data_IF_303599445917
#
_entry.id   IF_303599445917
#
_cell.length_a   1.000
_cell.length_b   1.000
_cell.length_c   1.000
_cell.angle_alpha   90.00
_cell.angle_beta   90.00
_cell.angle_gamma   90.00
#
_symmetry.space_group_name_H-M   'P 1'
#
loop_
_entity.id
_entity.type
_entity.pdbx_description
1 polymer ?
#
# COMPACT_ATOMS: atom_id res chain seq x y z
N UNK A 1 8.88 13.46 -5.43
CA UNK A 1 9.53 12.21 -4.58
C UNK A 1 10.07 11.32 -5.43
N UNK A 2 8.41 10.39 -5.13
CA UNK A 2 8.26 9.53 -6.04
C UNK A 2 8.64 9.54 -7.28
N UNK A 3 8.66 10.92 -8.34
CA UNK A 3 8.90 11.10 -9.66
C UNK A 3 10.47 11.21 -10.05
N UNK A 4 11.02 11.19 -8.92
CA UNK A 4 12.80 11.59 -8.91
C UNK A 4 13.28 9.72 -9.31
N UNK A 5 12.40 9.16 -7.93
CA UNK A 5 13.03 7.42 -7.89
C UNK A 5 12.45 6.76 -8.93
N UNK A 6 11.05 6.41 -8.89
CA UNK A 6 10.25 5.31 -9.34
C UNK A 6 11.23 5.73 -11.37
N UNK A 7 10.88 7.07 -11.48
CA UNK A 7 11.18 7.04 -12.83
C UNK A 7 12.81 7.03 -13.24
N UNK A 8 13.48 7.66 -12.32
CA UNK A 8 15.04 6.90 -12.72
C UNK A 8 15.25 5.43 -12.79
N UNK A 9 14.51 4.83 -11.89
CA UNK A 9 14.94 3.40 -11.98
C UNK A 9 13.91 2.92 -12.86
N UNK A 10 12.68 2.95 -13.26
CA UNK A 10 11.85 2.81 -14.31
C UNK A 10 13.09 2.96 -15.95
N UNK A 11 13.51 3.86 -15.94
CA UNK A 11 14.52 4.05 -17.42
C UNK A 11 15.90 3.10 -17.31
N UNK A 12 15.81 3.10 -16.09
CA UNK A 12 17.38 1.84 -15.43
C UNK A 12 17.28 0.22 -16.18
N UNK A 13 15.97 0.54 -15.73
CA UNK A 13 15.42 -0.92 -15.97
C UNK A 13 14.95 -1.61 -17.29
N UNK A 14 14.33 -0.59 -17.79
CA UNK A 14 13.63 -0.71 -19.18
C UNK A 14 15.00 -0.84 -20.21
N UNK A 15 15.52 -1.88 -20.63
CA UNK A 15 16.39 -2.34 -21.88
C UNK A 15 16.06 -0.86 -23.15
N UNK A 16 17.34 -0.39 -23.24
CA UNK A 16 17.37 0.93 -24.69
C UNK A 16 16.92 0.20 -25.33
N UNK A 17 17.36 -0.60 -26.00
CA UNK A 17 17.02 -1.46 -27.60
C UNK A 17 15.08 -1.06 -27.62
N UNK A 18 14.40 -1.59 -26.44
CA UNK A 18 13.19 -1.58 -26.51
C UNK A 18 12.37 -0.14 -26.08
N UNK A 19 13.13 1.00 -26.03
CA UNK A 19 12.71 1.97 -26.03
C UNK A 19 12.63 2.86 -27.41
N UNK A 20 11.45 3.48 -28.00
CA UNK A 20 11.38 4.37 -29.21
C UNK A 20 11.40 5.83 -28.80
N UNK A 21 10.89 6.15 -27.67
CA UNK A 21 10.64 7.47 -27.16
C UNK A 21 10.45 7.42 -25.65
N UNK A 22 10.87 8.52 -25.03
CA UNK A 22 10.71 8.94 -24.18
C UNK A 22 10.06 10.34 -23.74
N UNK A 23 8.82 10.64 -22.67
CA UNK A 23 8.55 11.72 -22.34
C UNK A 23 8.84 12.14 -21.10
N UNK A 24 9.99 12.82 -20.91
CA UNK A 24 10.29 13.47 -19.15
C UNK A 24 9.34 14.16 -18.55
N UNK A 25 8.33 14.99 -18.53
CA UNK A 25 7.49 15.75 -18.58
C UNK A 25 5.63 14.69 -18.03
N UNK A 26 5.82 14.16 -18.96
CA UNK A 26 4.29 13.28 -18.81
C UNK A 26 5.37 11.55 -18.01
N UNK A 27 6.15 11.39 -17.52
CA UNK A 27 6.72 10.29 -17.36
C UNK A 27 6.52 9.17 -18.11
N UNK A 28 6.48 8.91 -19.02
CA UNK A 28 5.96 8.27 -20.31
C UNK A 28 6.94 7.63 -21.13
N UNK A 29 6.88 6.30 -21.16
CA UNK A 29 8.46 5.87 -22.29
C UNK A 29 6.88 5.36 -23.26
N UNK A 30 7.59 5.74 -24.47
CA UNK A 30 7.01 4.36 -25.76
C UNK A 30 8.19 3.30 -25.94
N UNK A 31 7.67 1.87 -26.10
CA UNK A 31 8.19 1.15 -26.49
C UNK A 31 8.11 0.63 -28.00
N UNK A 32 8.90 0.07 -28.62
CA UNK A 32 8.67 -0.55 -30.20
C UNK A 32 7.59 -1.04 -30.90
N UNK A 33 7.29 -2.12 -30.33
CA UNK A 33 6.11 -2.47 -29.92
C UNK A 33 4.87 -1.63 -30.16
N UNK A 34 4.84 -0.47 -29.42
CA UNK A 34 3.90 0.70 -29.37
C UNK A 34 3.45 0.58 -28.21
N UNK A 35 3.56 -0.04 -27.19
CA UNK A 35 3.31 -0.29 -25.77
C UNK A 35 4.06 0.70 -25.10
N UNK A 36 3.31 1.42 -24.12
CA UNK A 36 3.55 2.69 -23.11
C UNK A 36 3.74 2.25 -22.06
N UNK A 37 4.68 3.11 -21.07
CA UNK A 37 4.33 2.65 -19.61
C UNK A 37 4.70 4.25 -19.17
N UNK A 38 3.82 4.53 -17.89
CA UNK A 38 3.55 5.84 -17.62
C UNK A 38 3.49 5.67 -15.95
N UNK A 39 3.99 6.45 -15.59
CA UNK A 39 3.98 6.90 -13.62
C UNK A 39 3.10 8.13 -13.70
N UNK A 40 1.21 7.75 -12.66
CA UNK A 40 1.26 8.87 -12.60
C UNK A 40 0.66 9.12 -10.94
N UNK A 41 0.80 9.94 -10.67
CA UNK A 41 0.42 10.24 -9.33
C UNK A 41 -0.89 9.97 -9.28
N UNK A 42 -1.58 9.79 -7.82
CA UNK A 42 -3.55 9.72 -7.32
C UNK A 42 -3.60 10.93 -7.51
N UNK A 43 -3.25 12.35 -7.78
CA UNK A 43 -4.11 12.98 -7.61
C UNK A 43 -4.30 13.43 -9.33
N UNK A 44 -3.59 12.56 -10.19
CA UNK A 44 -4.29 12.73 -11.35
C UNK A 44 -4.83 11.48 -12.00
N UNK A 45 -5.58 10.70 -11.13
CA UNK A 45 -6.15 9.62 -11.49
C UNK A 45 -7.32 9.49 -12.47
N UNK A 46 -7.91 10.74 -12.03
CA UNK A 46 -9.05 10.99 -12.75
C UNK A 46 -8.84 11.05 -14.68
N UNK A 47 -7.42 11.21 -15.04
CA UNK A 47 -7.37 11.56 -16.38
C UNK A 47 -6.92 10.12 -17.12
N UNK A 48 -6.88 8.91 -16.50
CA UNK A 48 -7.46 7.79 -16.69
C UNK A 48 -8.68 7.23 -16.87
N UNK A 49 -9.73 8.40 -16.66
CA UNK A 49 -11.33 7.41 -16.66
C UNK A 49 -11.32 7.68 -18.47
N UNK A 50 -11.99 6.61 -19.22
CA UNK A 50 -12.13 6.38 -20.48
C UNK A 50 -10.70 5.49 -20.89
N UNK A 51 -9.58 5.55 -20.56
CA UNK A 51 -8.48 4.86 -21.17
C UNK A 51 -8.63 3.51 -20.89
N UNK A 52 -7.81 2.66 -21.45
CA UNK A 52 -7.81 1.10 -21.48
C UNK A 52 -6.68 0.78 -21.33
N UNK A 53 -6.33 0.10 -19.69
CA UNK A 53 -5.05 -0.64 -19.34
C UNK A 53 -4.86 -1.87 -19.74
N UNK A 54 -3.58 -2.00 -19.85
CA UNK A 54 -3.26 -3.82 -19.95
C UNK A 54 -2.92 -4.20 -18.65
N UNK A 55 -2.34 -3.20 -18.11
CA UNK A 55 -1.86 -3.66 -16.20
C UNK A 55 -1.99 -2.55 -15.58
N UNK A 56 -1.39 -2.25 -14.17
CA UNK A 56 -1.32 -1.47 -13.44
C UNK A 56 -0.75 -1.73 -11.99
N UNK A 57 -0.03 -0.96 -11.71
CA UNK A 57 0.74 -1.40 -10.10
C UNK A 57 0.82 0.05 -9.52
N UNK A 58 -0.41 -0.32 -8.19
CA UNK A 58 -0.71 0.48 -7.71
C UNK A 58 0.26 0.38 -6.00
N UNK A 59 1.22 1.38 -6.08
CA UNK A 59 2.60 1.68 -5.11
C UNK A 59 1.62 2.32 -3.64
N UNK A 60 2.18 2.04 -2.84
CA UNK A 60 1.09 2.60 -1.58
C UNK A 60 -0.16 2.07 -1.91
N UNK A 61 -0.64 1.27 -1.84
CA UNK A 61 -2.22 1.31 -2.10
C UNK A 61 -2.66 1.41 -1.19
N UNK A 62 -2.34 1.20 0.07
CA UNK A 62 -3.24 1.00 1.56
C UNK A 62 -3.64 2.54 1.73
N UNK A 63 -2.71 3.70 1.28
CA UNK A 63 -2.97 5.48 1.38
C UNK A 63 -3.66 5.82 0.17
N UNK A 64 -4.28 5.02 -0.59
CA UNK A 64 -4.51 5.27 -1.67
C UNK A 64 -6.65 5.60 -1.14
N UNK A 65 -7.10 6.82 -1.94
CA UNK A 65 -8.29 6.56 -1.89
C UNK A 65 -8.88 5.69 -2.28
N UNK A 66 -9.88 4.39 -2.11
CA UNK A 66 -10.59 3.65 -2.58
C UNK A 66 -11.52 3.94 -4.15
N UNK A 67 -12.12 5.01 -3.73
CA UNK A 67 -12.77 5.37 -5.81
C UNK A 67 -11.56 5.60 -6.50
N UNK A 68 -10.08 5.51 -6.29
CA UNK A 68 -9.49 5.72 -7.79
C UNK A 68 -9.22 3.99 -8.00
N UNK A 69 -9.56 3.72 -7.11
CA UNK A 69 -9.15 1.94 -7.68
C UNK A 69 -10.67 1.61 -8.13
N UNK A 70 -11.70 1.76 -7.25
CA UNK A 70 -12.74 1.43 -7.65
C UNK A 70 -13.70 2.01 -9.00
N UNK A 71 -13.63 3.79 -9.22
CA UNK A 71 -14.09 4.02 -10.04
C UNK A 71 -13.22 4.22 -11.80
N UNK A 72 -11.87 4.24 -11.21
CA UNK A 72 -10.84 4.78 -12.31
C UNK A 72 -10.31 3.64 -13.20
N UNK A 73 -9.57 3.12 -11.96
CA UNK A 73 -8.31 2.05 -12.52
C UNK A 73 -9.32 0.48 -13.04
N UNK A 74 -10.19 0.16 -12.36
CA UNK A 74 -10.83 -1.59 -12.47
C UNK A 74 -11.60 -1.30 -13.72
N UNK A 75 -12.69 0.19 -13.65
CA UNK A 75 -12.80 0.01 -15.42
C UNK A 75 -12.49 -0.16 -16.38
N UNK A 76 -10.92 1.05 -16.25
CA UNK A 76 -9.88 1.19 -17.21
C UNK A 76 -8.90 -0.23 -17.79
N UNK A 77 -9.12 -1.03 -16.68
CA UNK A 77 -8.64 -2.51 -16.91
C UNK A 77 -9.71 -3.80 -17.60
N UNK A 78 -10.81 -3.09 -18.01
CA UNK A 78 -12.14 -4.20 -18.12
C UNK A 78 -12.18 -4.54 -19.51
N UNK A 79 -11.59 -3.24 -20.45
CA UNK A 79 -11.42 -3.92 -21.76
C UNK A 79 -10.78 -4.65 -22.69
N UNK A 80 -9.73 -4.55 -21.68
CA UNK A 80 -8.26 -5.85 -22.13
C UNK A 80 -8.37 -6.89 -21.33
N UNK A 81 -8.97 -7.14 -20.48
CA UNK A 81 -9.13 -7.74 -19.23
C UNK A 81 -7.84 -8.20 -18.57
N UNK A 82 -6.69 -6.41 -18.29
CA UNK A 82 -5.98 -5.93 -17.78
C UNK A 82 -5.71 -6.45 -16.09
N UNK A 83 -4.47 -6.90 -15.53
CA UNK A 83 -3.80 -7.28 -14.34
C UNK A 83 -4.14 -6.04 -13.67
N UNK A 84 -3.58 -6.08 -12.12
CA UNK A 84 -3.34 -5.01 -11.11
C UNK A 84 -2.49 -6.04 -10.32
N UNK A 85 -1.72 -5.14 -9.94
CA UNK A 85 -0.61 -5.22 -9.08
C UNK A 85 -0.70 -4.22 -7.17
N UNK A 86 -0.94 -4.48 -6.71
CA UNK A 86 -1.45 -3.68 -5.32
C UNK A 86 0.06 -4.02 -4.44
N UNK A 87 0.97 -3.47 -4.09
CA UNK A 87 1.70 -3.08 -3.28
C UNK A 87 1.70 -1.81 -2.04
N UNK A 88 1.79 -2.22 -0.92
CA UNK A 88 1.70 -1.41 0.11
C UNK A 88 2.79 -2.31 1.85
N UNK A 89 3.00 -1.39 2.59
CA UNK A 89 2.67 -1.23 4.21
C UNK A 89 1.17 -1.80 4.34
N UNK A 90 1.02 -3.04 5.68
CA UNK A 90 -0.54 -2.42 5.90
C UNK A 90 -0.61 -1.07 6.90
N UNK A 91 -1.99 -0.76 6.57
CA UNK A 91 -2.55 0.47 7.10
C UNK A 91 -3.61 0.09 8.23
N UNK A 92 -3.36 -0.44 8.88
CA UNK A 92 -4.49 -1.17 9.88
C UNK A 92 -5.45 -1.98 9.45
N UNK A 93 -6.79 -2.62 10.24
CA UNK A 93 -7.68 -3.19 9.97
C UNK A 93 -9.03 -2.40 9.19
N UNK A 94 -9.22 -1.68 9.44
CA UNK A 94 -9.96 -0.65 8.98
C UNK A 94 -9.82 0.12 7.65
N UNK A 95 -9.25 -0.28 6.74
CA UNK A 95 -8.85 0.15 5.43
C UNK A 95 -9.24 -0.96 4.22
N UNK A 96 -9.52 -0.01 3.24
CA UNK A 96 -9.88 -0.75 2.26
C UNK A 96 -8.71 -1.80 1.52
N UNK A 97 -7.81 -1.87 1.63
CA UNK A 97 -6.59 -2.44 1.67
C UNK A 97 -6.59 -3.82 2.46
N UNK A 98 -6.94 -3.86 3.62
CA UNK A 98 -7.46 -5.28 4.55
C UNK A 98 -8.28 -5.87 3.97
N UNK A 99 -9.73 -5.17 3.38
CA UNK A 99 -10.77 -5.80 3.07
C UNK A 99 -10.42 -6.26 1.68
N UNK A 100 -9.34 -6.18 0.65
CA UNK A 100 -8.41 -6.81 -0.53
C UNK A 100 -7.98 -7.86 -0.03
N UNK A 101 -7.03 -7.10 0.96
CA UNK A 101 -6.80 -8.97 1.47
C UNK A 101 -7.06 -9.71 1.93
N UNK A 102 -8.06 -9.70 2.89
CA UNK A 102 -9.22 -10.65 3.37
C UNK A 102 -9.87 -11.24 2.09
N UNK A 103 -10.67 -10.43 0.85
CA UNK A 103 -10.95 -10.49 0.15
C UNK A 103 -10.24 -12.22 -0.59
N UNK A 104 -8.97 -11.64 -0.87
CA UNK A 104 -7.70 -12.03 -1.80
C UNK A 104 -7.93 -13.78 -1.07
N UNK A 105 -7.88 -13.70 0.36
CA UNK A 105 -7.60 -15.09 1.40
C UNK A 105 -8.71 -15.96 1.16
N UNK A 106 -10.35 -15.46 1.27
CA UNK A 106 -11.42 -16.22 1.48
C UNK A 106 -11.88 -16.97 0.09
N UNK A 107 -11.17 -16.35 -0.91
CA UNK A 107 -12.03 -17.19 -2.12
C UNK A 107 -11.46 -18.15 -2.69
N UNK A 108 -12.08 -18.98 -3.30
CA UNK A 108 -11.26 -19.96 -3.85
C UNK A 108 -11.33 -19.42 -5.23
N UNK A 109 -10.44 -18.63 -5.82
CA UNK A 109 -10.38 -17.48 -7.09
C UNK A 109 -8.53 -17.50 -7.75
N UNK A 110 -8.80 -18.50 -8.46
CA UNK A 110 -7.55 -18.51 -9.33
C UNK A 110 -6.97 -17.21 -9.99
N UNK A 111 -7.90 -16.23 -9.68
CA UNK A 111 -7.84 -14.90 -10.44
C UNK A 111 -7.28 -13.70 -9.64
N UNK A 112 -6.61 -14.51 -7.87
CA UNK A 112 -6.41 -13.55 -7.41
C UNK A 112 -5.17 -13.99 -6.22
N UNK A 113 -4.26 -13.22 -6.08
CA UNK A 113 -3.26 -14.16 -5.17
C UNK A 113 -2.94 -12.94 -4.00
N UNK A 114 -2.53 -13.28 -2.64
CA UNK A 114 -1.95 -12.18 -2.05
C UNK A 114 -0.66 -12.82 -1.59
N UNK A 115 0.08 -12.14 -0.79
CA UNK A 115 1.38 -12.30 -0.75
C UNK A 115 2.01 -11.86 0.65
N UNK A 116 2.64 -12.01 1.64
CA UNK A 116 3.12 -11.10 2.60
C UNK A 116 4.80 -11.08 3.17
N UNK A 117 5.51 -10.33 2.93
CA UNK A 117 6.91 -9.92 3.50
C UNK A 117 7.35 -9.32 4.53
N UNK A 118 8.18 -10.00 5.33
CA UNK A 118 8.48 -9.14 6.11
C UNK A 118 10.18 -8.10 5.90
N UNK A 119 10.38 -7.40 6.41
CA UNK A 119 11.50 -6.28 6.12
C UNK A 119 12.92 -7.73 5.82
N UNK A 120 12.81 -8.85 6.95
CA UNK A 120 13.96 -9.33 7.42
C UNK A 120 13.91 -10.81 5.96
N UNK A 121 12.60 -10.95 5.52
CA UNK A 121 12.77 -11.75 4.21
C UNK A 121 12.97 -11.13 3.19
N UNK A 122 12.66 -9.70 3.45
CA UNK A 122 13.13 -9.36 2.15
C UNK A 122 14.64 -8.66 1.11
N UNK A 123 15.28 -9.34 2.71
CA UNK A 123 17.03 -9.11 2.44
C UNK A 123 17.54 -8.29 2.51
N UNK A 124 16.86 -6.86 2.31
CA UNK A 124 17.41 -5.46 1.86
C UNK A 124 18.09 -4.77 3.40
N UNK A 125 17.39 -4.82 4.06
CA UNK A 125 18.18 -4.39 5.32
C UNK A 125 18.94 -5.21 6.86
N UNK A 126 20.21 -5.09 6.80
CA UNK A 126 20.91 -5.78 8.04
C UNK A 126 19.96 -6.46 9.08
N UNK A 127 20.04 -7.32 9.57
CA UNK A 127 19.14 -8.05 11.13
C UNK A 127 19.69 -6.88 12.10
N UNK A 128 20.97 -5.97 12.20
CA UNK A 128 21.42 -5.37 13.59
C UNK A 128 20.08 -4.17 13.13
N UNK A 129 20.07 -3.51 12.17
CA UNK A 129 19.11 -2.38 11.89
C UNK A 129 17.24 -3.32 12.51
N UNK A 130 17.28 -3.97 11.90
CA UNK A 130 15.73 -4.44 12.26
C UNK A 130 15.42 -4.51 13.84
N UNK A 131 16.81 -5.30 14.74
CA UNK A 131 17.08 -5.29 15.89
C UNK A 131 16.71 -3.91 16.58
N UNK A 132 17.30 -3.08 16.23
CA UNK A 132 17.33 -1.59 16.66
C UNK A 132 16.64 -0.75 16.00
N UNK A 133 15.47 -0.71 15.41
CA UNK A 133 14.00 -0.09 15.04
C UNK A 133 13.35 -0.61 15.89
N UNK A 134 13.46 -2.30 16.66
CA UNK A 134 12.45 -2.94 17.24
C UNK A 134 12.47 -2.26 18.67
N UNK A 135 13.57 -1.97 19.11
CA UNK A 135 14.09 -1.06 20.32
C UNK A 135 13.80 0.62 20.48
N UNK A 136 13.55 0.74 19.34
CA UNK A 136 13.15 2.27 19.14
C UNK A 136 11.56 2.79 18.62
N UNK A 137 10.94 2.07 18.08
CA UNK A 137 9.27 1.88 17.76
C UNK A 137 8.86 1.52 18.72
N UNK A 138 7.27 1.55 19.14
CA UNK A 138 6.51 1.10 19.46
C UNK A 138 5.90 -0.44 18.78
N UNK A 139 5.39 -1.55 19.57
CA UNK A 139 5.21 -2.39 18.97
C UNK A 139 4.51 -2.68 17.74
N UNK A 140 3.46 -1.74 17.88
CA UNK A 140 2.49 -1.75 16.67
C UNK A 140 3.50 -1.57 15.48
N UNK A 141 3.79 -0.33 15.85
CA UNK A 141 4.23 0.70 14.54
C UNK A 141 5.72 -0.60 14.14
N UNK A 142 6.55 -1.36 14.88
CA UNK A 142 7.12 -1.94 14.30
C UNK A 142 6.66 -3.35 13.36
N UNK A 143 5.51 -3.94 14.36
CA UNK A 143 4.64 -5.09 13.31
C UNK A 143 4.11 -4.37 11.87
N UNK A 144 3.71 -3.51 12.03
CA UNK A 144 3.17 -3.33 10.82
C UNK A 144 4.30 -2.54 9.69
N UNK A 145 5.27 -1.74 10.45
CA UNK A 145 6.60 -1.34 9.20
C UNK A 145 7.59 -2.74 8.75
N UNK A 146 7.86 -3.40 9.61
CA UNK A 146 8.93 -4.27 9.93
C UNK A 146 8.50 -6.01 9.59
N UNK A 147 7.27 -6.24 10.32
CA UNK A 147 6.61 -7.47 10.26
C UNK A 147 5.15 -7.69 9.23
N UNK A 148 4.93 -6.20 8.34
CA UNK A 148 3.97 -6.62 7.55
C UNK A 148 2.44 -6.78 7.98
N UNK A 149 2.30 -6.79 9.27
CA UNK A 149 1.08 -6.75 10.18
C UNK A 149 -0.15 -6.04 9.70
N UNK A 150 -1.05 -6.45 9.78
CA UNK A 150 -2.47 -5.53 9.63
C UNK A 150 -2.40 -5.28 11.17
N UNK A 151 -2.44 -3.88 11.43
CA UNK A 151 -2.64 -3.84 13.33
C UNK A 151 -3.98 -3.18 13.42
N UNK A 152 -4.58 -3.50 14.30
CA UNK A 152 -6.45 -2.84 14.65
C UNK A 152 -5.81 -1.68 15.28
N UNK A 153 -6.30 -0.29 14.88
CA UNK A 153 -6.52 0.79 15.25
C UNK A 153 -7.40 0.97 16.52
N UNK A 154 -9.02 0.16 16.21
CA UNK A 154 -9.77 0.04 17.63
C UNK A 154 -9.84 -0.53 18.82
N UNK A 155 -10.15 0.60 19.86
CA UNK A 155 -10.00 0.03 20.95
C UNK A 155 -8.90 1.00 22.08
N UNK A 156 -8.21 1.65 21.38
CA UNK A 156 -7.00 2.10 21.97
C UNK A 156 -7.14 3.51 22.42
N UNK A 157 -7.82 3.47 23.52
CA UNK A 157 -8.42 4.73 24.17
C UNK A 157 -7.22 4.40 25.30
N UNK A 158 -6.56 3.41 26.05
CA UNK A 158 -5.45 3.60 27.06
C UNK A 158 -4.97 2.37 26.82
N UNK A 159 -3.93 1.94 26.29
CA UNK A 159 -3.19 0.50 25.83
C UNK A 159 -2.36 0.08 27.24
N UNK A 160 -2.39 1.29 28.53
CA UNK A 160 -1.45 1.19 29.68
C UNK A 160 -2.46 1.50 30.92
N UNK A 161 -4.15 1.25 30.33
CA UNK A 161 -4.39 1.84 31.53
C UNK A 161 -4.59 0.20 32.84
N UNK A 162 -3.63 0.18 33.32
CA UNK A 162 -3.83 -0.98 34.57
C UNK A 162 -5.34 -0.46 35.73
N UNK A 163 -5.09 -1.47 36.81
CA UNK A 163 -5.78 -1.15 37.82
C UNK A 163 -5.19 0.00 39.27
N UNK A 164 -3.99 0.41 38.26
CA UNK A 164 -3.41 1.11 39.44
C UNK A 164 -3.64 2.61 38.94
N UNK A 165 -3.84 2.51 37.76
CA UNK A 165 -4.89 4.11 36.81
C UNK A 165 -5.84 4.44 37.20
N UNK A 166 -6.58 3.39 38.11
CA UNK A 166 -7.58 3.69 38.93
C UNK A 166 -8.01 4.86 39.94
N UNK A 167 -7.82 6.10 39.94
CA UNK A 167 -7.99 6.75 41.11
C UNK A 167 -9.71 6.58 41.62
N UNK A 168 -9.39 5.53 43.02
CA UNK A 168 -10.20 5.54 44.26
C UNK A 168 -11.13 6.71 44.06
N UNK A 169 -11.21 8.02 44.22
CA UNK A 169 -12.10 9.39 43.90
C UNK A 169 -13.28 9.04 43.38
N UNK A 170 -12.91 8.87 42.02
CA UNK A 170 -14.07 8.70 40.84
C UNK A 170 -14.64 7.40 41.09
N UNK A 171 -14.97 6.48 41.84
CA UNK A 171 -15.42 5.37 42.35
C UNK A 171 -16.60 6.57 43.06
N UNK A 172 -16.55 7.38 43.83
CA UNK A 172 -17.90 7.62 44.84
C UNK A 172 -18.36 8.80 44.37
N UNK A 173 -18.02 9.11 42.81
CA UNK A 173 -18.85 10.20 42.27
C UNK A 173 -20.19 9.68 41.40
N UNK A 174 -20.04 7.91 41.29
CA UNK A 174 -21.66 7.55 40.41
C UNK A 174 -22.47 7.28 41.85
N UNK A 175 -22.80 7.97 42.60
CA UNK A 175 -23.12 7.27 43.90
C UNK A 175 -23.99 8.22 44.58
N UNK A 176 -24.21 9.75 43.80
CA UNK A 176 -25.40 10.81 44.29
C UNK A 176 -26.50 10.28 43.06
N UNK A 177 -27.73 10.63 43.80
CA UNK A 177 -28.94 10.30 43.69
C UNK A 177 -29.76 11.81 42.71
#
# INVERSE_FOLDING_TARGET
>A
MAKDIAWKELKRLVPKIWIKSKNETDLRIELINGSTIELKGTENAMALRGRSLSGVVLDEAAFMDQDVWAEVIRPALADKQGWALFISTPDGTASWFYDMWCFCGETDRDDWQRWSFTTVEGGNVAPEEVEAARGQLDARTFRQEFEASFENLTGLVAVSFTDENIDKEVQDLHMMP
#
